data_IF_272963587727
#
_entry.id   IF_272963587727
#
_cell.length_a   1.000
_cell.length_b   1.000
_cell.length_c   1.000
_cell.angle_alpha   90.00
_cell.angle_beta   90.00
_cell.angle_gamma   90.00
#
_symmetry.space_group_name_H-M   'P 1'
#
loop_
_entity.id
_entity.type
_entity.pdbx_description
1 polymer ?
#
# COMPACT_ATOMS: atom_id res chain seq x y z
N UNK A 1 79.52 -39.52 32.59
CA UNK A 1 79.16 -38.51 31.28
C UNK A 1 77.79 -38.33 31.33
N UNK A 2 77.65 -40.05 30.04
CA UNK A 2 76.21 -39.50 29.72
C UNK A 2 75.16 -39.39 30.12
N UNK A 3 75.07 -39.98 31.19
CA UNK A 3 73.49 -39.72 32.02
C UNK A 3 73.42 -38.23 32.25
N UNK A 4 74.14 -37.24 32.52
CA UNK A 4 73.57 -36.04 32.09
C UNK A 4 73.69 -34.93 31.23
N UNK A 5 74.10 -35.92 29.83
CA UNK A 5 73.82 -35.23 28.58
C UNK A 5 71.80 -35.99 28.23
N UNK A 6 72.05 -37.18 28.81
CA UNK A 6 70.30 -37.55 28.55
C UNK A 6 69.40 -36.51 29.42
N UNK A 7 69.64 -36.57 30.52
CA UNK A 7 69.15 -35.19 31.61
C UNK A 7 68.54 -33.85 30.88
N UNK A 8 69.95 -33.42 30.38
CA UNK A 8 69.86 -31.68 29.15
C UNK A 8 69.30 -32.10 28.10
N UNK A 9 69.30 -33.44 27.41
CA UNK A 9 68.25 -33.23 26.20
C UNK A 9 66.63 -33.58 26.44
N UNK A 10 66.52 -34.29 27.93
CA UNK A 10 65.08 -35.02 27.99
C UNK A 10 64.47 -33.26 28.33
N UNK A 11 65.10 -32.33 29.34
CA UNK A 11 65.09 -30.93 30.11
C UNK A 11 64.58 -30.10 28.80
N UNK A 12 65.32 -30.36 27.45
CA UNK A 12 65.11 -29.27 26.59
C UNK A 12 63.80 -29.77 25.84
N UNK A 13 63.38 -30.90 25.65
CA UNK A 13 62.45 -31.59 25.44
C UNK A 13 61.39 -30.97 25.83
N UNK A 14 60.88 -31.07 27.53
CA UNK A 14 60.12 -30.84 28.48
C UNK A 14 59.97 -29.43 28.00
N UNK A 15 60.82 -28.51 27.85
CA UNK A 15 60.63 -27.09 27.71
C UNK A 15 60.03 -26.35 26.53
N UNK A 16 60.78 -27.34 25.30
CA UNK A 16 59.68 -26.97 24.14
C UNK A 16 58.24 -27.68 24.38
N UNK A 17 58.14 -28.64 24.72
CA UNK A 17 56.10 -29.30 24.97
C UNK A 17 55.49 -28.01 26.07
N UNK A 18 56.18 -27.34 27.01
CA UNK A 18 55.79 -26.48 27.71
C UNK A 18 55.66 -25.15 27.20
N UNK A 19 56.80 -24.45 26.02
CA UNK A 19 56.59 -23.48 25.03
C UNK A 19 55.21 -23.48 24.24
N UNK A 20 55.23 -24.57 23.76
CA UNK A 20 53.97 -24.97 22.80
C UNK A 20 52.54 -25.35 23.06
N UNK A 21 52.88 -25.97 24.63
CA UNK A 21 51.36 -25.86 25.22
C UNK A 21 51.35 -24.57 25.41
N UNK A 22 51.58 -23.78 25.96
CA UNK A 22 51.74 -21.86 26.48
C UNK A 22 51.29 -21.10 25.28
N UNK A 23 51.90 -21.44 23.82
CA UNK A 23 51.05 -20.87 23.01
C UNK A 23 49.98 -21.12 22.64
N UNK A 24 49.78 -22.41 22.76
CA UNK A 24 48.33 -23.38 22.63
C UNK A 24 46.99 -22.60 23.57
N UNK A 25 47.38 -22.40 25.03
CA UNK A 25 46.86 -22.03 25.78
C UNK A 25 46.54 -20.67 25.51
N UNK A 26 47.13 -19.67 25.11
CA UNK A 26 47.32 -18.46 24.65
C UNK A 26 45.87 -18.50 23.22
N UNK A 27 46.40 -18.91 22.43
CA UNK A 27 45.36 -19.21 21.22
C UNK A 27 44.05 -19.00 21.40
N UNK A 28 43.82 -20.42 23.05
CA UNK A 28 42.63 -20.86 23.19
C UNK A 28 41.89 -19.36 23.68
N UNK A 29 42.68 -18.97 24.30
CA UNK A 29 42.32 -17.55 25.72
C UNK A 29 41.60 -16.62 24.62
N UNK A 30 42.75 -16.23 23.53
CA UNK A 30 42.11 -15.19 22.99
C UNK A 30 40.81 -15.91 22.05
N UNK A 31 40.68 -16.75 21.72
CA UNK A 31 39.00 -17.10 20.80
C UNK A 31 38.22 -17.85 21.88
N UNK A 32 38.29 -17.55 22.97
CA UNK A 32 37.36 -17.73 24.38
C UNK A 32 36.77 -16.30 24.64
N UNK A 33 37.85 -15.43 24.60
CA UNK A 33 37.31 -14.14 24.80
C UNK A 33 36.34 -13.41 23.76
N UNK A 34 37.19 -13.41 22.11
CA UNK A 34 36.16 -13.10 21.31
C UNK A 34 35.15 -13.83 21.26
N UNK A 35 34.84 -15.25 21.11
CA UNK A 35 33.85 -15.77 21.31
C UNK A 35 32.73 -15.34 22.34
N UNK A 36 32.62 -14.93 23.85
CA UNK A 36 32.52 -14.11 24.86
C UNK A 36 31.80 -12.71 24.10
N UNK A 37 32.76 -12.20 23.74
CA UNK A 37 32.43 -10.71 23.60
C UNK A 37 31.18 -10.74 22.02
N UNK A 38 31.28 -11.68 21.00
CA UNK A 38 30.64 -12.11 20.03
C UNK A 38 28.93 -12.40 20.99
N UNK A 39 28.61 -13.30 21.61
CA UNK A 39 27.74 -13.64 22.73
C UNK A 39 27.31 -12.59 23.19
N UNK A 40 28.11 -11.79 23.79
CA UNK A 40 27.49 -10.66 24.22
C UNK A 40 26.69 -9.55 23.38
N UNK A 41 27.47 -9.09 22.35
CA UNK A 41 26.83 -8.39 21.42
C UNK A 41 25.44 -9.08 20.72
N UNK A 42 25.41 -10.37 20.50
CA UNK A 42 24.26 -11.04 19.75
C UNK A 42 23.35 -11.02 21.34
N UNK A 43 23.63 -11.10 22.16
CA UNK A 43 22.68 -10.81 23.47
C UNK A 43 22.38 -9.65 23.22
N UNK A 44 23.21 -8.68 23.27
CA UNK A 44 22.43 -7.23 23.26
C UNK A 44 21.93 -6.94 21.99
N UNK A 45 22.27 -7.11 20.88
CA UNK A 45 21.20 -7.32 19.64
C UNK A 45 19.49 -8.24 20.13
N UNK A 46 19.42 -8.76 20.57
CA UNK A 46 18.81 -10.37 20.76
C UNK A 46 17.61 -9.60 21.70
N UNK A 47 18.11 -8.89 23.06
CA UNK A 47 17.15 -8.62 24.25
C UNK A 47 17.76 -7.26 24.40
N UNK A 48 18.58 -6.13 24.31
CA UNK A 48 18.93 -5.28 24.40
C UNK A 48 17.88 -4.47 24.02
N UNK A 49 17.89 -3.33 24.44
CA UNK A 49 16.56 -2.29 24.35
C UNK A 49 16.40 -1.39 22.66
N UNK A 50 15.70 -2.02 21.79
CA UNK A 50 15.46 -1.68 20.43
C UNK A 50 15.17 0.46 20.43
N UNK A 51 15.36 1.03 21.67
CA UNK A 51 15.28 2.35 21.58
C UNK A 51 16.32 2.89 22.56
N UNK A 52 17.29 4.10 22.12
CA UNK A 52 18.02 4.89 23.11
C UNK A 52 16.91 5.93 23.80
N UNK A 53 16.50 5.80 24.63
CA UNK A 53 16.07 6.75 25.53
C UNK A 53 16.90 7.75 25.97
N UNK A 54 17.15 8.68 25.54
CA UNK A 54 17.81 10.53 26.15
C UNK A 54 17.98 9.96 27.86
N UNK A 55 18.98 9.92 28.54
CA UNK A 55 19.19 10.11 29.75
C UNK A 55 18.88 11.69 30.38
N UNK A 56 17.81 11.88 31.18
CA UNK A 56 17.63 13.17 31.39
C UNK A 56 18.98 14.01 32.43
N UNK A 57 19.87 14.54 31.50
CA UNK A 57 20.99 14.89 31.59
C UNK A 57 21.79 15.19 30.62
N UNK A 58 22.02 14.09 29.47
CA UNK A 58 22.64 14.49 28.27
C UNK A 58 22.50 15.37 27.49
N UNK A 59 23.19 16.36 27.72
CA UNK A 59 23.18 17.78 26.34
C UNK A 59 23.21 17.38 25.13
N UNK A 60 22.26 17.92 24.53
CA UNK A 60 21.35 17.55 22.88
C UNK A 60 22.80 17.68 21.90
N UNK A 61 23.34 17.14 21.10
CA UNK A 61 24.61 17.15 20.23
C UNK A 61 23.94 18.42 18.96
N UNK A 62 22.52 18.79 19.07
CA UNK A 62 21.88 19.70 18.43
C UNK A 62 22.12 21.04 19.22
N UNK A 63 22.92 21.45 19.09
CA UNK A 63 22.78 23.42 20.11
C UNK A 63 21.15 24.07 20.22
N UNK A 64 20.84 23.98 20.63
CA UNK A 64 19.79 25.12 20.54
C UNK A 64 19.50 25.22 21.85
N UNK A 65 20.03 26.72 22.18
CA UNK A 65 19.61 27.45 23.22
C UNK A 65 18.20 27.20 24.18
N UNK A 66 18.28 26.79 25.57
CA UNK A 66 17.40 27.00 26.31
C UNK A 66 17.05 28.53 26.72
N UNK A 67 16.22 29.26 26.10
CA UNK A 67 15.93 30.24 26.31
C UNK A 67 15.35 30.41 27.86
N UNK A 68 15.40 30.46 28.51
CA UNK A 68 14.58 31.03 29.84
C UNK A 68 12.92 31.41 29.25
N UNK A 69 11.62 30.39 30.03
CA UNK A 69 10.88 31.03 29.56
C UNK A 69 10.15 32.36 30.71
N UNK A 70 10.28 33.48 29.93
CA UNK A 70 10.08 34.40 31.05
C UNK A 70 8.69 34.33 31.16
N UNK A 71 7.90 34.26 31.93
CA UNK A 71 6.08 34.31 32.10
C UNK A 71 5.78 35.65 31.50
N UNK A 72 4.78 35.86 30.39
CA UNK A 72 4.24 36.85 29.84
C UNK A 72 2.37 36.33 30.35
N UNK A 73 1.73 37.45 30.91
CA UNK A 73 0.68 37.40 31.73
C UNK A 73 -0.46 37.20 30.32
N UNK A 74 -1.13 36.11 30.69
CA UNK A 74 -2.61 35.47 30.33
C UNK A 74 -3.28 36.45 29.51
N UNK A 75 -3.39 36.52 27.93
CA UNK A 75 -4.38 37.50 27.23
C UNK A 75 -5.55 36.73 26.84
N UNK A 76 -6.85 36.57 27.20
CA UNK A 76 -7.81 35.97 27.30
C UNK A 76 -8.39 36.22 25.94
N UNK A 77 -8.37 35.52 24.87
CA UNK A 77 -8.94 35.03 23.88
C UNK A 77 -10.38 35.09 23.96
N UNK A 78 -11.10 35.58 23.05
CA UNK A 78 -12.54 35.75 22.97
C UNK A 78 -13.29 34.07 22.69
N UNK A 79 -13.77 34.09 23.00
CA UNK A 79 -14.75 32.41 22.85
C UNK A 79 -15.06 32.00 21.46
N UNK A 80 -14.52 31.45 21.06
CA UNK A 80 -14.90 30.64 19.58
C UNK A 80 -16.11 29.86 19.74
N UNK A 81 -16.86 30.73 18.60
CA UNK A 81 -18.41 30.23 18.89
C UNK A 81 -18.17 28.99 18.09
N UNK A 82 -18.01 27.31 18.49
CA UNK A 82 -18.37 26.72 18.12
C UNK A 82 -19.91 26.37 16.76
N UNK A 83 -19.64 26.40 15.61
CA UNK A 83 -20.90 26.13 14.92
C UNK A 83 -21.21 24.72 14.67
N UNK A 84 -22.10 24.71 15.25
CA UNK A 84 -22.87 23.47 15.58
C UNK A 84 -22.47 22.70 14.12
N UNK A 85 -21.84 21.64 14.45
CA UNK A 85 -21.62 20.21 13.32
C UNK A 85 -22.82 19.73 12.55
N UNK A 86 -23.32 20.64 11.64
CA UNK A 86 -24.69 20.07 11.07
C UNK A 86 -24.12 18.87 10.76
N UNK A 87 -24.73 17.77 10.57
CA UNK A 87 -24.75 16.49 9.83
C UNK A 87 -24.55 16.89 8.45
N UNK A 88 -24.50 17.37 7.81
CA UNK A 88 -24.00 17.38 6.18
C UNK A 88 -22.60 17.08 6.13
N UNK A 89 -22.86 16.64 4.51
CA UNK A 89 -21.24 16.84 3.86
C UNK A 89 -20.93 18.55 4.31
N UNK A 90 -19.63 18.13 4.25
CA UNK A 90 -18.55 19.71 4.17
C UNK A 90 -18.71 20.00 2.88
N UNK A 91 -18.76 21.38 2.68
CA UNK A 91 -18.89 22.61 1.35
C UNK A 91 -17.59 22.71 1.26
N UNK A 92 -16.79 22.48 0.17
CA UNK A 92 -15.69 22.76 -0.61
C UNK A 92 -14.93 23.74 0.08
N UNK A 93 -13.63 23.86 0.43
CA UNK A 93 -13.24 25.14 0.53
C UNK A 93 -13.21 26.16 -0.66
N UNK A 94 -13.54 27.79 0.73
CA UNK A 94 -14.01 29.28 -0.68
C UNK A 94 -12.75 29.03 -1.80
N UNK A 95 -11.92 29.28 -1.64
CA UNK A 95 -10.40 29.34 -2.64
C UNK A 95 -10.74 28.51 -3.63
N UNK A 96 -11.15 27.63 -3.70
CA UNK A 96 -10.94 26.18 -4.51
C UNK A 96 -11.73 26.80 -5.75
N UNK A 97 -11.14 26.72 -7.32
CA UNK A 97 -11.50 27.36 -8.48
C UNK A 97 -12.53 26.50 -8.56
N UNK A 98 -13.82 27.51 -9.38
CA UNK A 98 -15.14 26.86 -9.52
C UNK A 98 -15.32 26.49 -11.29
N UNK A 99 -15.65 25.41 -11.96
CA UNK A 99 -15.87 25.33 -13.09
C UNK A 99 -17.22 25.56 -13.16
N UNK A 100 -18.17 26.44 -13.69
CA UNK A 100 -19.28 26.35 -13.97
C UNK A 100 -20.14 25.23 -15.03
N UNK A 101 -20.68 24.26 -15.01
CA UNK A 101 -21.74 23.46 -16.21
C UNK A 101 -22.76 24.05 -16.35
N UNK A 102 -23.25 24.67 -17.34
CA UNK A 102 -24.56 25.08 -17.43
C UNK A 102 -25.38 23.93 -18.22
N UNK A 103 -26.82 23.33 -17.13
CA UNK A 103 -27.42 22.14 -18.14
C UNK A 103 -29.02 23.31 -18.31
N UNK A 104 -29.21 23.31 -19.56
CA UNK A 104 -30.24 24.15 -20.38
C UNK A 104 -31.63 23.03 -21.11
N UNK A 105 -32.70 22.98 -20.86
CA UNK A 105 -33.86 22.45 -21.64
C UNK A 105 -33.67 22.94 -23.07
N UNK A 106 -33.56 22.39 -24.20
CA UNK A 106 -33.50 22.61 -25.55
C UNK A 106 -34.94 23.62 -25.66
N UNK A 107 -34.67 24.46 -26.58
CA UNK A 107 -35.61 25.52 -26.93
C UNK A 107 -36.78 24.91 -27.53
N UNK A 108 -36.53 23.64 -28.09
CA UNK A 108 -37.58 23.13 -28.57
C UNK A 108 -38.89 22.74 -27.82
N UNK A 109 -38.13 22.53 -26.62
CA UNK A 109 -38.91 22.06 -25.33
C UNK A 109 -39.02 22.64 -24.04
N UNK A 110 -38.86 24.03 -24.50
CA UNK A 110 -39.08 25.08 -23.66
C UNK A 110 -40.83 25.37 -23.48
N UNK A 111 -41.79 24.72 -24.30
CA UNK A 111 -43.10 24.93 -25.14
C UNK A 111 -43.87 23.93 -24.05
N UNK A 112 -45.07 24.19 -23.07
CA UNK A 112 -45.87 23.06 -22.46
C UNK A 112 -46.40 22.25 -23.41
N UNK A 113 -46.51 20.82 -23.57
CA UNK A 113 -47.68 20.36 -24.68
C UNK A 113 -48.32 20.00 -23.98
N UNK A 114 -49.13 20.35 -22.88
CA UNK A 114 -50.66 20.88 -22.49
C UNK A 114 -51.24 22.16 -22.94
N UNK A 115 -50.73 22.97 -22.47
CA UNK A 115 -51.79 24.14 -22.93
C UNK A 115 -50.56 25.24 -23.96
N UNK A 116 -49.81 24.57 -24.75
CA UNK A 116 -49.01 25.55 -25.61
C UNK A 116 -48.16 26.82 -25.68
N UNK A 117 -48.11 27.11 -23.62
CA UNK A 117 -47.28 28.07 -23.41
C UNK A 117 -46.17 27.82 -23.48
N UNK A 118 -45.15 29.15 -23.34
CA UNK A 118 -43.81 28.82 -22.92
C UNK A 118 -43.66 28.34 -21.35
N UNK A 119 -42.39 27.68 -21.52
CA UNK A 119 -42.03 27.65 -19.46
C UNK A 119 -41.62 29.24 -19.59
N UNK A 120 -41.58 28.74 -17.87
CA UNK A 120 -41.28 30.16 -17.14
C UNK A 120 -40.24 29.26 -16.28
N UNK A 121 -38.77 30.15 -16.13
CA UNK A 121 -37.80 29.51 -15.41
C UNK A 121 -38.26 29.92 -13.69
N UNK A 122 -37.87 28.79 -13.07
CA UNK A 122 -38.57 28.63 -11.79
C UNK A 122 -36.99 28.39 -10.60
N UNK A 123 -35.64 28.69 -11.19
CA UNK A 123 -34.87 28.40 -10.46
C UNK A 123 -33.72 26.78 -11.13
N UNK A 124 -32.64 27.15 -10.09
CA UNK A 124 -31.61 26.06 -10.71
C UNK A 124 -31.18 25.51 -9.68
N UNK A 125 -31.06 24.05 -10.08
CA UNK A 125 -30.32 22.88 -9.05
C UNK A 125 -29.16 22.76 -9.31
N UNK A 126 -28.35 23.33 -8.02
CA UNK A 126 -26.55 23.44 -8.34
C UNK A 126 -25.76 22.14 -7.34
N UNK A 127 -25.21 21.47 -7.68
CA UNK A 127 -25.01 20.68 -7.32
C UNK A 127 -22.56 20.57 -7.34
N UNK A 128 -22.14 20.46 -6.49
CA UNK A 128 -20.56 20.53 -6.77
C UNK A 128 -20.02 19.01 -6.86
N UNK A 129 -18.96 18.76 -7.26
CA UNK A 129 -18.24 17.88 -7.77
C UNK A 129 -16.64 18.72 -7.50
N UNK A 130 -15.93 17.81 -6.08
CA UNK A 130 -14.40 18.20 -6.72
C UNK A 130 -13.97 17.25 -7.42
N UNK A 131 -13.21 17.84 -8.53
CA UNK A 131 -12.35 17.22 -9.81
C UNK A 131 -10.79 17.34 -9.50
N UNK A 132 -10.16 16.58 -10.09
CA UNK A 132 -8.62 16.65 -10.30
C UNK A 132 -8.03 16.85 -11.78
N UNK A 133 -7.26 18.16 -12.36
CA UNK A 133 -7.04 18.22 -13.67
C UNK A 133 -5.77 17.86 -12.29
N UNK A 134 -4.51 17.33 -13.56
CA UNK A 134 -3.11 17.20 -12.93
C UNK A 134 -2.55 18.39 -12.15
N UNK A 135 -2.07 17.62 -10.55
CA UNK A 135 -1.87 18.80 -9.82
C UNK A 135 -2.96 19.94 -9.00
N UNK A 136 -3.86 19.98 -9.73
CA UNK A 136 -4.97 21.17 -8.98
C UNK A 136 -6.20 20.37 -8.85
N UNK A 137 -6.65 20.30 -7.84
CA UNK A 137 -8.49 19.85 -7.60
C UNK A 137 -9.12 21.95 -7.77
N UNK A 138 -10.11 21.23 -8.22
CA UNK A 138 -11.45 21.86 -8.85
C UNK A 138 -12.70 21.90 -8.73
N UNK A 139 -13.49 22.10 -8.50
CA UNK A 139 -14.99 22.52 -8.16
C UNK A 139 -15.59 22.64 -9.13
N UNK A 140 -16.26 21.56 -10.25
CA UNK A 140 -17.16 21.44 -10.93
C UNK A 140 -18.47 21.77 -10.30
N UNK A 141 -19.43 22.85 -10.96
CA UNK A 141 -20.27 23.19 -10.56
C UNK A 141 -21.49 23.05 -11.82
N UNK A 142 -22.17 21.90 -11.25
CA UNK A 142 -23.01 21.55 -12.31
C UNK A 142 -24.56 22.42 -12.13
N UNK A 143 -25.09 23.10 -12.97
CA UNK A 143 -26.10 24.02 -12.83
C UNK A 143 -27.57 23.46 -13.96
N UNK A 144 -28.60 22.64 -13.20
CA UNK A 144 -29.57 22.12 -14.06
C UNK A 144 -30.47 23.16 -13.69
N UNK A 145 -30.39 24.69 -14.88
CA UNK A 145 -31.97 25.28 -15.45
C UNK A 145 -33.07 24.18 -15.00
N UNK A 146 -34.21 25.23 -14.22
CA UNK A 146 -35.86 24.12 -13.98
C UNK A 146 -36.69 24.79 -14.66
N UNK A 147 -37.57 24.92 -15.38
CA UNK A 147 -38.81 25.37 -15.86
C UNK A 147 -40.03 24.71 -15.72
N UNK A 148 -41.05 25.59 -15.50
CA UNK A 148 -42.29 25.02 -14.98
C UNK A 148 -43.19 25.67 -15.87
N UNK A 149 -44.48 24.87 -16.50
CA UNK A 149 -45.38 25.40 -16.91
C UNK A 149 -46.58 26.55 -16.46
N UNK A 150 -46.69 27.75 -16.18
CA UNK A 150 -47.13 29.01 -15.57
C UNK A 150 -49.11 28.37 -15.19
N UNK A 151 -49.64 27.56 -15.51
CA UNK A 151 -50.86 26.52 -15.16
C UNK A 151 -50.34 25.42 -14.59
N UNK A 152 -48.73 25.22 -14.26
CA UNK A 152 -48.59 24.06 -12.98
C UNK A 152 -48.85 22.84 -14.01
N UNK A 153 -48.84 22.53 -14.86
CA UNK A 153 -49.31 21.31 -16.03
C UNK A 153 -47.49 20.17 -15.69
N UNK A 154 -46.42 20.99 -16.04
CA UNK A 154 -45.21 20.44 -16.00
C UNK A 154 -43.99 21.33 -15.60
N UNK A 155 -43.24 20.48 -15.24
CA UNK A 155 -41.65 20.49 -15.16
C UNK A 155 -40.83 19.91 -15.92
N UNK A 156 -39.78 20.79 -16.55
CA UNK A 156 -38.53 20.65 -17.53
C UNK A 156 -37.48 20.67 -16.66
N UNK A 157 -36.36 19.83 -16.52
CA UNK A 157 -35.30 19.75 -15.98
C UNK A 157 -34.22 19.55 -16.59
N UNK A 158 -32.97 20.72 -17.30
CA UNK A 158 -31.79 20.07 -17.97
C UNK A 158 -31.09 19.30 -17.30
N UNK A 159 -31.34 18.55 -18.21
CA UNK A 159 -30.20 17.20 -17.74
C UNK A 159 -29.44 16.84 -17.54
N UNK A 160 -28.09 16.29 -16.46
CA UNK A 160 -27.13 16.87 -15.96
C UNK A 160 -26.48 15.11 -16.23
N UNK A 161 -25.42 15.29 -16.79
CA UNK A 161 -24.98 13.40 -17.17
C UNK A 161 -24.61 12.60 -15.77
N UNK A 162 -25.18 11.51 -15.95
CA UNK A 162 -24.97 10.58 -15.06
C UNK A 162 -23.83 10.42 -14.31
N UNK A 163 -23.68 10.26 -13.34
CA UNK A 163 -22.22 9.89 -11.95
C UNK A 163 -22.16 8.58 -12.34
N UNK A 164 -20.86 8.48 -12.39
CA UNK A 164 -20.38 6.87 -12.19
C UNK A 164 -20.28 6.21 -10.81
N UNK A 165 -20.93 6.80 -10.17
CA UNK A 165 -20.69 6.94 -8.68
C UNK A 165 -22.15 7.87 -7.95
N UNK A 166 -23.55 6.98 -7.95
CA UNK A 166 -24.62 8.04 -7.41
C UNK A 166 -23.86 8.98 -5.80
N UNK A 167 -24.62 10.17 -6.28
CA UNK A 167 -24.43 11.28 -5.30
C UNK A 167 -22.92 11.04 -4.78
N UNK A 168 -21.97 10.67 -5.73
CA UNK A 168 -20.48 11.09 -5.51
C UNK A 168 -20.49 12.52 -4.84
N UNK A 169 -19.71 12.71 -4.05
CA UNK A 169 -19.22 14.06 -3.22
C UNK A 169 -17.81 14.65 -4.28
N UNK A 170 -17.05 13.72 -5.32
CA UNK A 170 -16.20 13.65 -6.12
C UNK A 170 -16.48 13.02 -7.42
N UNK A 171 -15.57 13.70 -8.27
CA UNK A 171 -15.50 13.00 -9.75
C UNK A 171 -14.96 11.92 -10.17
N UNK A 172 -14.77 11.09 -11.02
CA UNK A 172 -14.14 9.67 -11.18
C UNK A 172 -12.78 10.02 -11.46
N UNK A 173 -12.30 11.59 -11.62
CA UNK A 173 -10.90 11.71 -11.38
C UNK A 173 -10.31 12.09 -10.20
N UNK A 174 -10.85 11.89 -9.34
CA UNK A 174 -10.05 12.25 -7.82
C UNK A 174 -10.00 10.67 -7.04
N UNK A 175 -11.07 9.68 -7.70
CA UNK A 175 -10.85 8.53 -7.44
C UNK A 175 -9.71 7.71 -8.03
N UNK A 176 -9.73 8.27 -9.17
CA UNK A 176 -8.64 7.67 -10.54
C UNK A 176 -7.00 8.31 -9.68
N UNK A 177 -7.30 9.12 -9.31
CA UNK A 177 -5.55 10.04 -8.31
C UNK A 177 -5.26 9.27 -6.97
N UNK A 178 -6.51 8.98 -6.45
CA UNK A 178 -5.95 8.28 -4.98
C UNK A 178 -5.66 6.84 -5.36
N UNK A 179 -6.47 6.38 -5.83
CA UNK A 179 -6.25 4.94 -6.64
C UNK A 179 -4.33 4.37 -7.55
N UNK A 180 -4.04 5.58 -8.06
CA UNK A 180 -3.17 5.78 -8.82
C UNK A 180 -1.87 6.03 -7.78
N UNK A 181 -1.97 7.01 -6.90
CA UNK A 181 -1.11 7.30 -6.00
C UNK A 181 -0.85 6.19 -4.75
N UNK A 182 -2.17 5.50 -4.38
CA UNK A 182 -1.61 4.39 -3.70
C UNK A 182 -0.86 3.63 -3.82
N UNK A 183 -1.39 3.02 -5.29
CA UNK A 183 -0.93 1.30 -5.74
C UNK A 183 0.07 1.68 -6.36
N UNK A 184 -0.01 2.63 -7.72
CA UNK A 184 1.36 2.90 -8.52
C UNK A 184 2.48 3.55 -8.35
N UNK A 185 2.38 4.52 -7.22
CA UNK A 185 3.18 5.66 -6.71
C UNK A 185 3.51 5.54 -5.09
N UNK A 186 2.90 4.55 -4.74
CA UNK A 186 3.35 3.63 -3.19
C UNK A 186 2.88 4.66 -2.47
N UNK A 187 2.09 5.48 -2.42
CA UNK A 187 1.55 6.49 -1.38
C UNK A 187 0.81 6.49 -0.69
N UNK A 188 1.48 5.88 1.04
CA UNK A 188 0.43 5.81 2.11
C UNK A 188 -1.10 6.32 2.18
N UNK A 189 -2.13 6.52 2.35
CA UNK A 189 -3.38 7.43 2.28
C UNK A 189 -3.57 8.14 3.44
N UNK A 190 -2.57 7.79 4.44
CA UNK A 190 -1.96 9.19 5.10
C UNK A 190 -1.45 10.12 4.81
N UNK A 191 -0.61 9.88 4.33
CA UNK A 191 0.03 10.76 3.33
C UNK A 191 -0.23 11.81 2.23
N UNK A 192 -1.03 10.91 1.51
CA UNK A 192 -2.14 11.59 0.74
C UNK A 192 -3.26 12.59 1.65
N UNK A 193 -3.87 12.08 2.65
CA UNK A 193 -4.94 13.03 3.28
C UNK A 193 -3.76 14.15 4.26
N UNK A 194 -2.43 13.74 4.25
CA UNK A 194 -1.39 15.26 4.21
C UNK A 194 -1.63 16.08 2.93
N UNK A 195 -1.21 15.91 2.19
CA UNK A 195 -1.04 16.21 0.78
C UNK A 195 -2.29 17.32 0.31
N UNK A 196 -3.18 16.68 0.88
CA UNK A 196 -4.76 17.44 0.55
C UNK A 196 -4.88 18.53 1.54
N UNK A 197 -4.86 18.47 2.50
CA UNK A 197 -4.52 18.97 3.97
C UNK A 197 -3.63 20.37 3.57
N UNK A 198 -2.72 19.76 2.99
CA UNK A 198 -1.64 21.17 2.47
C UNK A 198 -2.16 21.94 1.51
N UNK A 199 -3.33 21.82 0.95
CA UNK A 199 -3.97 22.21 -0.35
C UNK A 199 -5.22 22.98 0.53
N UNK A 200 -5.62 22.82 1.76
CA UNK A 200 -7.10 22.84 2.65
C UNK A 200 -7.83 22.46 2.23
N UNK A 201 -8.01 21.31 1.03
CA UNK A 201 -8.92 20.17 1.07
C UNK A 201 -8.69 18.83 2.09
N UNK A 202 -9.95 18.87 2.90
CA UNK A 202 -10.25 17.71 4.17
C UNK A 202 -10.50 17.09 3.63
N UNK A 203 -9.88 16.00 3.12
CA UNK A 203 -10.25 13.96 2.72
C UNK A 203 -9.50 13.39 3.47
N UNK A 204 -10.16 12.65 4.81
CA UNK A 204 -9.87 11.56 5.48
C UNK A 204 -9.40 10.40 4.58
N UNK A 205 -8.64 9.53 5.79
CA UNK A 205 -7.59 8.61 4.95
C UNK A 205 -9.22 7.68 5.12
N UNK A 206 -10.02 7.51 6.09
CA UNK A 206 -11.30 6.44 6.19
C UNK A 206 -12.24 6.88 4.85
N UNK A 207 -12.54 7.68 4.58
CA UNK A 207 -13.26 8.30 3.32
C UNK A 207 -12.21 8.00 2.15
N UNK A 208 -11.22 8.01 2.04
CA UNK A 208 -10.01 7.56 0.43
C UNK A 208 -10.40 6.20 0.78
N UNK A 209 -10.04 5.29 1.99
CA UNK A 209 -10.44 3.92 2.03
C UNK A 209 -11.76 3.42 1.45
N UNK A 210 -12.97 3.68 1.82
CA UNK A 210 -14.28 3.85 1.30
C UNK A 210 -14.21 4.55 0.23
N UNK A 211 -13.61 4.88 -0.62
CA UNK A 211 -13.56 5.56 -1.83
C UNK A 211 -12.87 4.36 -3.22
N UNK A 212 -11.88 3.94 -2.65
CA UNK A 212 -11.13 2.77 -3.03
C UNK A 212 -11.89 1.44 -3.42
N UNK A 213 -12.85 1.08 -2.37
CA UNK A 213 -13.60 0.31 -2.06
C UNK A 213 -15.05 0.32 -2.80
N UNK A 214 -15.26 1.68 -3.61
CA UNK A 214 -16.30 1.77 -4.52
C UNK A 214 -15.42 1.89 -5.80
N UNK A 215 -14.06 1.56 -6.13
CA UNK A 215 -13.56 1.54 -6.91
C UNK A 215 -13.58 0.08 -7.46
N UNK A 216 -13.55 -0.36 -6.59
CA UNK A 216 -13.29 -2.12 -6.37
C UNK A 216 -14.66 -2.81 -6.81
N UNK A 217 -15.86 -2.30 -6.36
CA UNK A 217 -17.58 -2.97 -6.49
C UNK A 217 -17.34 -2.48 -7.78
N UNK A 218 -17.45 -1.12 -8.38
CA UNK A 218 -18.01 -0.85 -9.34
C UNK A 218 -17.21 -1.15 -10.93
N UNK A 219 -16.09 -1.30 -10.57
CA UNK A 219 -15.15 -1.39 -11.76
C UNK A 219 -13.71 -2.46 -11.77
N UNK A 220 -13.44 -2.25 -10.69
CA UNK A 220 -12.33 -3.24 -10.56
C UNK A 220 -12.49 -4.61 -10.83
N UNK A 221 -13.16 -4.94 -9.76
CA UNK A 221 -13.51 -6.39 -9.25
C UNK A 221 -13.56 -7.17 -11.15
N UNK A 222 -14.83 -6.53 -11.84
CA UNK A 222 -15.22 -6.91 -13.19
C UNK A 222 -14.26 -6.95 -14.05
N UNK A 223 -13.04 -6.02 -14.04
CA UNK A 223 -11.93 -5.77 -14.95
C UNK A 223 -11.11 -6.97 -14.67
N UNK A 224 -10.81 -7.25 -13.27
CA UNK A 224 -10.04 -8.99 -12.69
C UNK A 224 -10.57 -9.74 -13.19
N UNK A 225 -11.88 -9.66 -13.23
CA UNK A 225 -12.79 -11.39 -13.71
C UNK A 225 -12.47 -11.38 -14.81
N UNK A 226 -12.45 -10.53 -15.77
CA UNK A 226 -12.11 -10.47 -16.99
C UNK A 226 -10.79 -10.82 -17.68
N UNK A 227 -10.10 -9.82 -16.78
CA UNK A 227 -8.69 -10.25 -16.80
C UNK A 227 -8.71 -11.38 -16.55
N UNK A 228 -8.55 -12.35 -15.74
CA UNK A 228 -8.45 -13.90 -14.86
C UNK A 228 -8.69 -14.51 -16.51
N UNK A 229 -9.76 -14.26 -17.29
CA UNK A 229 -10.16 -15.56 -17.90
C UNK A 229 -9.33 -15.42 -19.26
N UNK A 230 -8.69 -13.90 -20.00
CA UNK A 230 -7.80 -13.83 -20.52
C UNK A 230 -6.60 -14.37 -20.72
N UNK A 231 -5.96 -14.23 -19.10
CA UNK A 231 -4.79 -14.86 -18.88
C UNK A 231 -5.31 -16.31 -19.01
N UNK A 232 -5.87 -17.22 -18.69
CA UNK A 232 -6.25 -18.61 -18.60
C UNK A 232 -6.89 -19.06 -20.14
N UNK A 233 -6.48 -18.33 -20.86
CA UNK A 233 -6.72 -18.18 -22.34
C UNK A 233 -6.04 -19.09 -23.02
N UNK A 234 -4.52 -18.50 -22.45
CA UNK A 234 -3.30 -18.85 -23.12
C UNK A 234 -2.69 -19.79 -22.91
N UNK A 235 -1.77 -20.84 -23.74
CA UNK A 235 -1.10 -22.07 -23.72
C UNK A 235 0.28 -22.18 -22.34
N UNK A 236 0.97 -21.00 -21.94
CA UNK A 236 1.78 -20.14 -21.46
C UNK A 236 1.70 -19.50 -20.88
N UNK A 237 1.63 -19.89 -19.10
CA UNK A 237 1.47 -18.80 -18.19
C UNK A 237 2.70 -19.07 -17.05
N UNK A 238 3.28 -17.69 -16.46
CA UNK A 238 4.07 -17.41 -15.41
C UNK A 238 3.30 -17.89 -14.67
N UNK A 239 4.13 -18.67 -13.51
CA UNK A 239 3.04 -18.15 -11.93
C UNK A 239 4.43 -18.07 -10.90
N UNK A 240 4.60 -17.00 -10.19
CA UNK A 240 5.16 -16.93 -8.61
C UNK A 240 4.67 -16.68 -7.69
N UNK A 241 4.94 -17.20 -6.66
CA UNK A 241 4.21 -17.25 -5.19
C UNK A 241 4.96 -16.17 -3.90
N UNK A 242 4.62 -14.95 -3.56
CA UNK A 242 5.40 -13.97 -2.59
C UNK A 242 4.79 -14.02 -1.48
N UNK A 243 5.63 -14.65 -0.79
CA UNK A 243 4.88 -14.63 0.70
C UNK A 243 4.45 -12.85 1.44
N UNK A 244 3.55 -12.70 2.04
CA UNK A 244 3.50 -11.40 2.49
C UNK A 244 2.71 -11.60 4.35
N UNK A 245 3.45 -10.65 5.14
CA UNK A 245 2.83 -10.61 6.33
C UNK A 245 1.43 -9.82 6.22
N UNK A 246 0.40 -10.79 6.60
CA UNK A 246 -0.88 -9.69 6.96
C UNK A 246 -1.32 -9.95 8.41
N UNK A 247 -2.05 -8.67 8.54
CA UNK A 247 -3.03 -8.37 9.55
C UNK A 247 -4.34 -9.14 9.40
N UNK A 248 -5.23 -10.30 9.90
CA UNK A 248 -6.98 -10.59 9.80
C UNK A 248 -7.28 -9.53 10.74
N UNK A 249 -8.89 -9.31 10.55
CA UNK A 249 -9.22 -8.49 11.25
C UNK A 249 -9.59 -9.55 12.90
N UNK A 250 -9.57 -10.49 12.61
CA UNK A 250 -10.48 -11.17 14.04
C UNK A 250 -9.07 -12.14 14.56
N UNK A 251 -7.82 -12.26 14.17
CA UNK A 251 -6.98 -12.42 14.45
C UNK A 251 -5.92 -11.63 15.62
N UNK A 252 -5.30 -12.09 16.43
CA UNK A 252 -4.26 -11.63 17.42
C UNK A 252 -2.69 -12.02 16.56
N UNK A 253 -2.43 -11.06 15.87
CA UNK A 253 -1.02 -10.99 15.76
C UNK A 253 -1.06 -11.00 13.81
N UNK A 254 0.02 -11.28 13.14
CA UNK A 254 0.86 -11.26 12.15
C UNK A 254 0.44 -12.82 11.30
N UNK A 255 -0.19 -12.95 10.38
CA UNK A 255 0.02 -14.60 9.79
C UNK A 255 0.75 -14.37 8.33
N UNK A 256 1.52 -15.07 7.32
CA UNK A 256 1.87 -14.83 6.34
C UNK A 256 0.89 -15.39 5.47
N UNK A 257 0.32 -14.90 4.67
CA UNK A 257 -0.12 -15.31 3.75
C UNK A 257 0.15 -14.90 1.89
N UNK A 258 -0.05 -15.43 1.10
CA UNK A 258 0.49 -15.02 -0.60
C UNK A 258 -0.35 -14.73 -1.32
N UNK A 259 0.50 -14.15 -2.35
CA UNK A 259 -0.01 -13.29 -3.10
C UNK A 259 1.12 -13.96 -4.71
N UNK A 260 -0.06 -14.59 -5.02
CA UNK A 260 0.11 -15.09 -6.53
C UNK A 260 0.21 -14.37 -7.73
N UNK A 261 1.13 -14.32 -8.70
CA UNK A 261 1.09 -13.87 -10.00
C UNK A 261 1.28 -14.73 -10.89
N UNK A 262 0.74 -14.40 -11.48
CA UNK A 262 -0.01 -15.21 -13.44
C UNK A 262 0.66 -14.25 -14.20
N UNK A 263 1.49 -14.28 -15.09
CA UNK A 263 2.06 -13.26 -16.24
C UNK A 263 1.75 -14.25 -17.54
N UNK A 264 1.37 -13.81 -18.71
CA UNK A 264 1.37 -14.21 -19.43
C UNK A 264 2.35 -13.68 -20.66
N UNK A 265 3.44 -14.48 -21.92
CA UNK A 265 4.14 -13.95 -22.02
C UNK A 265 3.98 -13.59 -23.23
N UNK A 266 2.99 -13.82 -24.24
CA UNK A 266 2.15 -12.86 -25.02
C UNK A 266 1.74 -11.63 -24.87
N UNK A 267 0.23 -11.46 -24.83
CA UNK A 267 0.11 -10.48 -24.50
C UNK A 267 0.40 -9.36 -23.22
N UNK A 268 1.38 -10.07 -22.59
CA UNK A 268 2.20 -9.18 -21.03
C UNK A 268 1.63 -8.94 -20.07
N UNK A 269 -0.04 -9.56 -20.11
CA UNK A 269 -0.52 -9.54 -18.88
C UNK A 269 -0.30 -10.02 -17.46
N UNK A 270 -0.63 -9.30 -16.38
CA UNK A 270 -0.24 -9.18 -15.27
C UNK A 270 -1.63 -9.45 -13.93
N UNK A 271 -1.86 -10.60 -13.52
CA UNK A 271 -2.87 -11.05 -12.67
C UNK A 271 -2.09 -11.59 -11.54
N UNK A 272 -2.75 -10.71 -10.44
CA UNK A 272 -2.46 -11.17 -8.96
C UNK A 272 -3.44 -11.49 -8.58
N UNK A 273 -3.55 -12.78 -7.80
CA UNK A 273 -4.15 -13.24 -6.55
C UNK A 273 -3.85 -13.33 -5.07
N UNK A 274 -4.97 -14.03 -4.22
CA UNK A 274 -4.18 -13.65 -2.94
C UNK A 274 -5.11 -14.36 -2.06
N UNK A 275 -4.20 -15.44 -1.16
CA UNK A 275 -5.02 -16.01 -0.26
C UNK A 275 -4.18 -15.96 1.03
N UNK A 276 -5.16 -16.31 1.93
CA UNK A 276 -4.75 -15.77 3.79
C UNK A 276 -3.74 -16.95 4.26
N UNK A 277 -3.69 -17.96 3.02
CA UNK A 277 -3.06 -19.25 3.81
C UNK A 277 -1.88 -19.53 3.43
N UNK A 278 -0.82 -20.24 3.88
CA UNK A 278 0.70 -20.59 2.78
C UNK A 278 0.04 -22.10 1.81
N UNK A 279 -0.78 -22.11 2.28
CA UNK A 279 -1.40 -23.47 0.90
C UNK A 279 -1.02 -23.15 -0.86
N UNK A 280 -1.20 -24.45 -0.90
CA UNK A 280 -1.15 -24.61 -2.25
C UNK A 280 -2.64 -24.67 -3.23
N UNK A 281 -4.02 -24.10 -2.37
CA UNK A 281 -5.10 -23.87 -2.73
C UNK A 281 -5.27 -22.50 -3.31
N UNK A 282 -4.49 -21.72 -3.66
CA UNK A 282 -4.44 -20.54 -4.59
C UNK A 282 -4.55 -21.06 -5.56
N UNK A 283 -3.13 -21.56 -6.61
CA UNK A 283 -2.87 -22.36 -7.51
C UNK A 283 -4.06 -23.22 -7.91
N UNK A 284 -4.29 -23.95 -6.93
CA UNK A 284 -5.97 -25.31 -7.12
C UNK A 284 -6.77 -24.23 -7.31
N UNK A 285 -7.24 -23.33 -6.78
CA UNK A 285 -8.45 -22.28 -7.32
C UNK A 285 -8.55 -21.06 -8.61
N UNK A 286 -7.53 -20.75 -8.53
CA UNK A 286 -7.12 -20.20 -9.82
C UNK A 286 -6.88 -20.78 -10.80
N UNK A 287 -6.48 -21.82 -11.24
CA UNK A 287 -6.34 -22.21 -12.49
C UNK A 287 -7.39 -23.22 -12.69
N UNK A 288 -8.14 -23.84 -11.27
CA UNK A 288 -8.86 -24.89 -11.78
C UNK A 288 -8.88 -26.01 -12.93
N UNK A 289 -9.55 -26.43 -14.12
CA UNK A 289 -9.05 -26.96 -15.05
C UNK A 289 -8.49 -26.73 -16.24
N UNK A 290 -7.63 -25.67 -15.70
CA UNK A 290 -7.07 -25.34 -16.87
C UNK A 290 -5.97 -25.93 -17.51
N UNK A 291 -5.29 -26.43 -18.58
CA UNK A 291 -4.22 -27.08 -19.33
C UNK A 291 -3.12 -26.59 -19.87
N UNK A 292 -1.76 -26.81 -19.58
CA UNK A 292 -0.81 -26.15 -20.53
C UNK A 292 0.04 -26.22 -20.08
N UNK A 293 1.09 -24.74 -20.65
CA UNK A 293 2.57 -24.94 -19.80
C UNK A 293 2.24 -23.99 -18.44
N UNK A 294 3.09 -24.37 -17.59
CA UNK A 294 3.57 -23.20 -16.62
C UNK A 294 5.22 -23.00 -15.94
N UNK A 295 5.34 -22.52 -16.42
CA UNK A 295 7.08 -21.92 -15.79
C UNK A 295 6.57 -21.61 -14.48
N UNK A 296 7.47 -21.95 -13.64
CA UNK A 296 7.49 -21.77 -11.78
C UNK A 296 9.07 -21.25 -11.80
N UNK A 297 9.33 -20.59 -10.67
CA UNK A 297 10.64 -20.50 -9.83
C UNK A 297 10.72 -21.62 -8.65
N UNK A 298 10.69 -22.77 -9.07
CA UNK A 298 10.86 -23.43 -7.79
C UNK A 298 9.97 -23.79 -6.65
N UNK A 299 8.54 -23.93 -6.90
CA UNK A 299 7.66 -24.13 -6.09
C UNK A 299 6.99 -25.34 -5.91
N UNK A 300 6.74 -25.89 -4.88
CA UNK A 300 6.03 -27.20 -3.99
C UNK A 300 4.71 -26.97 -4.56
N UNK A 301 4.15 -25.41 -3.76
CA UNK A 301 2.45 -25.42 -3.61
C UNK A 301 2.17 -25.54 -5.16
N UNK A 302 2.29 -25.59 -6.49
CA UNK A 302 1.74 -25.83 -7.61
C UNK A 302 2.03 -27.27 -7.70
N UNK A 303 2.18 -28.33 -7.08
CA UNK A 303 2.95 -29.95 -7.19
C UNK A 303 1.13 -30.63 -7.60
N UNK A 304 0.37 -30.06 -6.62
CA UNK A 304 -0.81 -30.79 -6.51
C UNK A 304 -1.63 -30.07 -7.98
N UNK A 305 -1.64 -29.09 -8.47
CA UNK A 305 -2.93 -28.86 -9.52
C UNK A 305 -1.58 -28.90 -10.83
N UNK A 306 -0.57 -29.16 -10.85
CA UNK A 306 0.32 -29.17 -11.80
C UNK A 306 -0.22 -31.02 -12.09
N UNK A 307 0.05 -31.68 -11.14
CA UNK A 307 -0.29 -33.22 -11.59
C UNK A 307 -1.97 -33.55 -11.85
N UNK A 308 -2.88 -33.05 -10.74
CA UNK A 308 -4.06 -32.94 -11.25
C UNK A 308 -4.79 -32.36 -12.72
N UNK A 309 -3.83 -31.90 -13.20
CA UNK A 309 -4.24 -30.99 -14.82
C UNK A 309 -3.19 -31.81 -15.37
N UNK A 310 -2.60 -32.63 -15.28
CA UNK A 310 -1.38 -32.94 -16.14
C UNK A 310 -0.29 -31.65 -16.74
N UNK A 311 -0.31 -30.84 -16.19
CA UNK A 311 -0.06 -29.42 -16.89
C UNK A 311 1.58 -29.77 -16.73
N UNK A 312 2.22 -29.30 -18.44
CA UNK A 312 3.54 -29.41 -18.51
C UNK A 312 4.35 -28.09 -18.12
N UNK A 313 5.13 -28.69 -16.78
CA UNK A 313 6.53 -27.83 -16.46
C UNK A 313 7.10 -27.32 -16.77
N UNK A 314 7.73 -26.17 -16.70
CA UNK A 314 8.92 -26.03 -17.35
C UNK A 314 9.72 -24.72 -16.18
N UNK A 315 10.79 -25.21 -15.54
CA UNK A 315 11.15 -24.59 -14.47
C UNK A 315 12.85 -23.55 -15.31
N UNK A 316 12.62 -22.43 -14.69
CA UNK A 316 13.68 -21.29 -15.36
C UNK A 316 15.13 -21.54 -14.43
N UNK A 317 15.51 -21.94 -13.61
CA UNK A 317 15.94 -22.05 -11.75
C UNK A 317 16.99 -22.94 -12.60
N UNK A 318 17.52 -24.01 -13.55
CA UNK A 318 18.95 -24.43 -13.50
C UNK A 318 20.00 -24.12 -13.00
N UNK A 319 20.16 -22.70 -13.11
CA UNK A 319 21.73 -21.70 -13.03
C UNK A 319 21.60 -21.14 -11.21
N UNK A 320 20.47 -20.67 -11.15
CA UNK A 320 20.85 -19.40 -9.87
C UNK A 320 21.11 -20.20 -8.34
N UNK A 321 20.58 -21.80 -7.92
CA UNK A 321 21.02 -22.10 -6.96
C UNK A 321 22.53 -23.15 -6.57
N UNK A 322 23.19 -22.74 -7.99
CA UNK A 322 24.24 -23.59 -8.14
C UNK A 322 25.27 -22.37 -7.91
N UNK A 323 25.10 -21.43 -8.47
CA UNK A 323 26.09 -20.29 -7.96
C UNK A 323 26.09 -20.07 -6.59
N UNK A 324 25.19 -19.90 -5.52
CA UNK A 324 25.07 -19.88 -4.22
C UNK A 324 25.51 -20.46 -3.22
N UNK A 325 25.49 -22.10 -3.77
CA UNK A 325 26.33 -23.56 -3.36
C UNK A 325 27.74 -23.99 -3.54
N UNK A 326 28.53 -23.09 -4.20
CA UNK A 326 29.94 -22.94 -4.68
C UNK A 326 30.36 -23.07 -3.06
N UNK A 327 31.17 -23.17 -2.30
CA UNK A 327 32.25 -22.68 -1.05
C UNK A 327 32.67 -22.10 -1.38
N UNK A 328 33.07 -20.44 -0.93
CA UNK A 328 33.82 -19.27 -1.23
C UNK A 328 35.45 -20.70 -0.94
N UNK A 329 36.11 -20.55 -1.85
CA UNK A 329 37.66 -20.76 -1.07
C UNK A 329 38.14 -19.79 -0.47
#
# INVERSE_FOLDING_TARGET
>A
MEAASDFASENAQLRAEIAKRDAQIESLLKTVKLLHETVETLKDGLFGRKSERIEPGQLSLFGGDAEEIVETPTVTVPEHQRKAKGHGRSAFPAHLPREVFEYDVPESEKVCPCCGKALRFIGEDVSERGHIIPARMVVNQHRAKKWACPDGHCVRTGEVPPSLIERAKYEPSVYAYIATSKYQDHTPLNRLAGIFKRHGIHLPKQTMWEMLLRVDEVFAAAMLAQMKKEVLEEDVLHGDDTPVPVRLEDEKGTRNARVWAWVTLGARKAVFDFTPTKEGDGPVSFLGDWKGRLILDGASNFNEVVRSNEITRASFRSKRSLVTALPTR
#
